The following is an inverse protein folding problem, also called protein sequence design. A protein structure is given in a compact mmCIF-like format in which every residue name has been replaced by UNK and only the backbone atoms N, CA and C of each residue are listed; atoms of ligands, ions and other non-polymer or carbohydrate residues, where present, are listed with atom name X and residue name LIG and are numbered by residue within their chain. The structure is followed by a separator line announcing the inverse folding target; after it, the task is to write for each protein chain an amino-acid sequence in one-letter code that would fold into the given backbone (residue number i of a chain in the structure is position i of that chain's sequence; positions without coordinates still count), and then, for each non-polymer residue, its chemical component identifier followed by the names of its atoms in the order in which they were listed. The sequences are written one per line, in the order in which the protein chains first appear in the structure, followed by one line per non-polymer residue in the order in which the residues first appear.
data_IF_200072695324
#
_entry.id   IF_200072695324
#
_cell.length_a   1.000
_cell.length_b   1.000
_cell.length_c   1.000
_cell.angle_alpha   90.00
_cell.angle_beta   90.00
_cell.angle_gamma   90.00
#
_symmetry.space_group_name_H-M   'P 1'
#
loop_
_entity.id
_entity.type
_entity.pdbx_description
1 polymer ?
#
# COMPACT_ATOMS: atom_id res chain seq x y z
N UNK A 1 -11.92 -16.98 -6.95
CA UNK A 1 -12.51 -16.27 -5.37
C UNK A 1 -11.99 -17.79 -3.93
N UNK A 2 -12.56 -18.54 -4.24
CA UNK A 2 -12.11 -19.84 -3.54
C UNK A 2 -10.76 -20.17 -3.32
N UNK A 3 -9.76 -19.92 -3.83
CA UNK A 3 -8.42 -19.99 -3.60
C UNK A 3 -8.29 -18.79 -2.47
N UNK A 4 -8.76 -17.78 -2.39
CA UNK A 4 -8.29 -16.79 -1.52
C UNK A 4 -9.17 -16.89 -0.16
N UNK A 5 -10.36 -17.22 -0.56
CA UNK A 5 -10.86 -17.36 0.73
C UNK A 5 -10.43 -18.37 1.45
N UNK A 6 -9.86 -19.52 0.67
CA UNK A 6 -9.19 -20.53 1.49
C UNK A 6 -8.36 -20.08 2.33
N UNK A 7 -7.28 -19.51 1.80
CA UNK A 7 -5.97 -19.13 2.39
C UNK A 7 -6.25 -18.09 3.53
N UNK A 8 -7.46 -17.07 2.97
CA UNK A 8 -7.80 -16.12 4.11
C UNK A 8 -7.98 -17.15 5.88
N UNK A 9 -8.76 -17.98 5.70
CA UNK A 9 -9.31 -19.26 6.41
C UNK A 9 -8.41 -19.61 7.23
N UNK A 10 -7.11 -19.65 6.77
CA UNK A 10 -5.75 -20.39 7.13
C UNK A 10 -5.30 -19.23 8.54
N UNK A 11 -5.85 -17.91 8.37
CA UNK A 11 -5.16 -16.69 9.20
C UNK A 11 -4.15 -15.78 8.47
N UNK A 12 -4.11 -16.33 7.21
CA UNK A 12 -3.07 -15.26 6.57
C UNK A 12 -3.98 -14.08 5.97
N UNK A 13 -3.30 -13.13 6.22
CA UNK A 13 -4.28 -11.63 5.72
C UNK A 13 -3.68 -11.61 3.67
N UNK A 14 -4.66 -10.52 3.22
CA UNK A 14 -4.60 -10.79 1.94
C UNK A 14 -4.64 -8.59 1.44
N UNK A 15 -3.60 -8.79 0.86
CA UNK A 15 -3.03 -7.14 0.50
C UNK A 15 -3.61 -7.57 -1.05
N UNK A 16 -4.55 -6.29 -1.23
CA UNK A 16 -4.54 -6.04 -3.02
C UNK A 16 -3.16 -4.61 -3.14
N UNK A 17 -2.69 -5.35 -4.32
CA UNK A 17 -1.25 -4.64 -4.61
C UNK A 17 -1.43 -4.01 -5.69
N UNK A 18 -0.40 -2.62 -6.00
CA UNK A 18 -0.53 -2.09 -7.35
C UNK A 18 -2.20 -1.58 -7.57
N UNK A 19 -2.78 -0.95 -6.84
CA UNK A 19 -4.18 -0.03 -6.80
C UNK A 19 -3.99 1.56 -7.80
N UNK A 20 -4.27 1.26 -9.00
CA UNK A 20 -3.85 2.34 -9.43
C UNK A 20 -3.62 2.18 -10.78
N UNK A 21 -2.78 1.08 -11.08
CA UNK A 21 -1.98 0.28 -12.35
C UNK A 21 -2.52 -0.41 -13.05
N UNK A 22 -2.77 0.06 -14.22
CA UNK A 22 -3.68 -0.68 -15.46
C UNK A 22 -5.08 -1.01 -14.81
N UNK A 23 -5.09 -2.36 -15.24
CA UNK A 23 -7.09 -3.16 -14.79
C UNK A 23 -7.18 -2.88 -13.02
N UNK A 24 -6.87 -2.27 -12.41
CA UNK A 24 -7.81 -2.27 -11.33
C UNK A 24 -9.30 -2.04 -11.04
N UNK A 25 -10.18 -3.53 -11.66
CA UNK A 25 -11.28 -3.16 -11.26
C UNK A 25 -12.13 -3.29 -10.43
N UNK A 26 -12.66 -1.64 -9.70
CA UNK A 26 -13.28 -1.46 -8.60
C UNK A 26 -14.86 -2.84 -8.66
N UNK A 27 -15.36 -2.92 -9.94
CA UNK A 27 -16.39 -3.91 -10.24
C UNK A 27 -15.84 -5.29 -9.47
N UNK A 28 -14.47 -5.82 -9.05
CA UNK A 28 -14.14 -7.03 -8.57
C UNK A 28 -13.53 -6.38 -7.08
N UNK A 29 -13.39 -5.41 -6.52
CA UNK A 29 -12.92 -5.39 -5.14
C UNK A 29 -14.12 -5.48 -4.29
N UNK A 30 -15.14 -5.01 -4.53
CA UNK A 30 -16.62 -5.47 -3.95
C UNK A 30 -16.53 -6.78 -2.96
N UNK A 31 -16.19 -7.78 -4.14
CA UNK A 31 -16.28 -9.27 -4.00
C UNK A 31 -15.54 -9.69 -3.69
N UNK A 32 -14.33 -9.14 -3.65
CA UNK A 32 -12.75 -10.01 -2.83
C UNK A 32 -13.19 -9.31 -1.38
N UNK A 33 -12.96 -10.36 -0.42
CA UNK A 33 -12.39 -10.10 0.94
C UNK A 33 -10.58 -9.99 0.96
N UNK A 34 -10.35 -8.65 1.50
CA UNK A 34 -9.16 -7.84 1.44
C UNK A 34 -8.74 -7.63 2.65
N UNK A 35 -7.51 -7.66 3.29
CA UNK A 35 -7.15 -6.77 4.37
C UNK A 35 -6.25 -5.18 4.83
N UNK A 36 -6.02 -5.08 3.29
CA UNK A 36 -5.01 -3.54 3.06
C UNK A 36 -5.00 -3.65 1.97
N UNK A 37 -5.26 -2.43 1.42
CA UNK A 37 -5.30 -1.61 -0.22
C UNK A 37 -3.46 -1.21 -0.01
N UNK A 38 -2.82 -1.16 -0.94
CA UNK A 38 -1.79 -0.50 -1.48
C UNK A 38 -1.84 0.25 -2.95
N UNK A 39 -1.48 1.51 -2.63
CA UNK A 39 -1.44 2.56 -3.79
C UNK A 39 -0.12 2.71 -4.23
N UNK A 40 -0.41 2.37 -5.93
CA UNK A 40 1.07 2.15 -6.37
C UNK A 40 2.30 3.27 -6.48
N UNK A 41 3.30 3.58 -6.94
CA UNK A 41 4.15 4.63 -6.30
C UNK A 41 4.33 5.96 -7.69
N UNK A 42 3.51 5.47 -9.05
CA UNK A 42 3.40 6.14 -9.89
C UNK A 42 2.62 7.37 -9.47
N UNK A 43 1.61 7.38 -8.81
CA UNK A 43 0.56 8.08 -8.21
C UNK A 43 0.96 8.83 -7.26
N UNK A 44 2.49 8.33 -5.71
CA UNK A 44 2.68 9.07 -4.99
C UNK A 44 3.53 9.84 -5.44
N UNK A 45 4.11 9.22 -6.49
CA UNK A 45 5.69 10.14 -6.67
C UNK A 45 5.69 11.71 -6.79
N UNK A 46 4.13 11.63 -7.55
CA UNK A 46 3.79 13.27 -8.18
C UNK A 46 2.89 13.72 -7.01
N UNK A 47 2.51 13.76 -5.98
CA UNK A 47 1.38 14.02 -5.63
C UNK A 47 1.80 15.34 -4.87
N UNK A 48 2.67 16.26 -4.79
CA UNK A 48 2.77 17.67 -4.76
C UNK A 48 2.51 18.26 -5.68
N UNK A 49 2.57 17.47 -6.69
CA UNK A 49 3.21 18.30 -7.97
C UNK A 49 1.85 18.26 -9.03
N UNK A 50 0.85 17.05 -9.30
CA UNK A 50 0.06 16.60 -10.21
C UNK A 50 -0.99 17.28 -9.18
N UNK A 51 -2.18 17.57 -9.41
CA UNK A 51 -3.51 17.33 -8.66
C UNK A 51 -4.44 16.21 -9.28
N UNK A 52 -4.13 15.50 -10.41
CA UNK A 52 -4.56 14.78 -10.48
C UNK A 52 -4.55 13.28 -9.65
N UNK A 53 -2.97 13.42 -9.48
CA UNK A 53 -2.25 12.25 -8.77
C UNK A 53 -2.74 12.09 -7.17
N UNK A 54 -2.66 13.65 -6.98
CA UNK A 54 -3.03 14.39 -5.86
C UNK A 54 -4.73 13.71 -5.72
N UNK A 55 -5.67 13.68 -6.43
CA UNK A 55 -7.35 13.74 -6.68
C UNK A 55 -7.51 12.00 -7.03
N UNK A 56 -6.43 10.75 -7.31
CA UNK A 56 -6.83 9.75 -7.55
C UNK A 56 -6.10 9.39 -5.95
N UNK A 57 -4.80 9.79 -5.47
CA UNK A 57 -4.61 8.78 -3.92
C UNK A 57 -5.89 9.72 -3.10
N UNK A 58 -6.46 10.63 -3.27
CA UNK A 58 -7.29 11.04 -2.29
C UNK A 58 -9.09 9.71 -2.15
N UNK A 59 -8.95 9.60 -3.57
CA UNK A 59 -10.23 9.18 -3.78
C UNK A 59 -10.05 7.66 -3.45
N UNK A 60 -8.81 7.29 -3.49
CA UNK A 60 -7.95 6.07 -3.13
C UNK A 60 -7.99 5.84 -1.51
N UNK A 61 -7.95 6.58 -0.83
CA UNK A 61 -7.87 6.74 0.41
C UNK A 61 -9.65 6.76 1.03
N UNK A 62 -10.10 7.24 0.39
CA UNK A 62 -12.05 7.64 0.33
C UNK A 62 -12.48 6.11 0.22
N UNK A 63 -11.63 5.27 -0.33
CA UNK A 63 -11.99 3.85 -1.16
C UNK A 63 -11.68 3.13 0.47
N UNK A 64 -10.67 3.28 0.90
CA UNK A 64 -10.28 2.60 1.41
C UNK A 64 -11.07 2.20 2.79
N UNK A 65 -11.72 3.98 3.28
CA UNK A 65 -11.88 3.80 4.42
C UNK A 65 -13.61 3.31 4.43
N UNK A 66 -14.17 3.31 3.04
CA UNK A 66 -15.47 2.44 2.67
C UNK A 66 -15.09 1.22 3.29
N UNK A 67 -14.26 0.33 2.73
CA UNK A 67 -13.98 -1.11 2.71
C UNK A 67 -13.59 -1.00 4.34
N UNK A 68 -13.07 -0.16 5.25
CA UNK A 68 -12.70 -0.43 6.28
C UNK A 68 -11.21 -1.14 6.67
N UNK A 69 -10.95 -0.72 5.66
CA UNK A 69 -9.21 -1.57 5.44
C UNK A 69 -8.29 -0.39 5.35
N UNK A 70 -7.29 -0.80 5.87
CA UNK A 70 -5.78 0.55 5.88
C UNK A 70 -5.58 0.23 4.72
N UNK A 71 -4.83 1.42 3.86
CA UNK A 71 -4.34 1.65 3.02
C UNK A 71 -2.59 2.23 3.18
N UNK A 72 -2.13 1.29 2.58
CA UNK A 72 -0.65 1.50 2.33
C UNK A 72 -0.10 2.46 1.07
N UNK A 73 0.29 4.04 1.56
CA UNK A 73 0.84 4.57 0.08
C UNK A 73 2.44 4.25 -0.08
N UNK A 74 2.97 3.33 -1.48
CA UNK A 74 3.97 3.12 -1.52
C UNK A 74 4.79 4.19 -2.34
N UNK A 75 6.40 4.03 -2.61
CA UNK A 75 7.29 4.73 -3.12
C UNK A 75 7.09 6.38 -2.45
N UNK A 76 6.64 6.37 -1.01
CA UNK A 76 7.49 7.37 -0.35
C UNK A 76 8.93 7.93 -0.49
N UNK A 77 9.36 9.02 -0.85
CA UNK A 77 10.90 8.96 -0.92
C UNK A 77 11.56 10.22 -0.28
N UNK A 78 10.77 11.03 -0.03
CA UNK A 78 10.80 12.37 0.84
C UNK A 78 9.75 12.46 2.06
N UNK A 79 10.18 13.70 2.90
CA UNK A 79 9.13 13.75 4.43
C UNK A 79 8.14 14.52 4.08
N UNK A 80 8.42 15.01 2.50
CA UNK A 80 7.24 16.24 2.56
C UNK A 80 6.24 15.32 1.80
N UNK A 81 6.51 14.43 1.06
CA UNK A 81 5.46 13.25 0.44
C UNK A 81 4.55 12.43 1.56
N UNK A 82 5.94 12.33 2.52
CA UNK A 82 5.12 11.45 3.59
C UNK A 82 3.99 12.39 4.85
N UNK A 83 4.39 13.65 4.94
CA UNK A 83 3.46 14.95 5.91
C UNK A 83 2.72 15.25 4.99
N UNK A 84 2.67 15.13 3.11
CA UNK A 84 1.17 15.39 2.43
C UNK A 84 0.22 14.35 2.44
N UNK A 85 0.63 12.89 2.34
CA UNK A 85 -0.25 11.21 2.86
C UNK A 85 -0.93 11.67 4.08
N UNK A 86 0.09 11.72 5.00
CA UNK A 86 -0.39 11.89 6.46
C UNK A 86 -1.84 12.74 6.58
N UNK A 87 -1.65 14.11 6.23
CA UNK A 87 -2.71 15.24 6.14
C UNK A 87 -3.80 14.95 5.44
N UNK A 88 -3.13 14.14 3.86
CA UNK A 88 -4.24 13.54 3.04
C UNK A 88 -5.48 12.31 4.14
N UNK A 89 -5.11 12.22 5.54
CA UNK A 89 -5.24 10.32 6.13
C UNK A 89 -4.85 9.13 5.47
N UNK A 90 -3.53 9.27 4.97
CA UNK A 90 -3.16 8.64 4.78
C UNK A 90 -2.24 7.83 6.01
N UNK A 91 -2.29 6.88 6.70
CA UNK A 91 -1.72 6.74 8.31
C UNK A 91 -0.31 5.35 7.86
N UNK A 92 -0.70 4.98 7.03
CA UNK A 92 0.85 3.93 6.34
C UNK A 92 1.57 4.05 5.30
N UNK A 93 2.51 3.70 5.54
CA UNK A 93 3.56 4.35 3.98
C UNK A 93 4.45 3.41 3.69
N UNK A 94 5.52 3.04 2.86
CA UNK A 94 6.68 1.96 1.92
C UNK A 94 6.97 3.14 1.25
N UNK A 95 8.28 3.35 1.38
CA UNK A 95 9.34 3.96 0.40
C UNK A 95 10.76 4.31 1.56
N UNK A 96 11.62 4.97 0.45
CA UNK A 96 13.09 4.47 0.75
C UNK A 96 13.39 6.26 1.88
N UNK A 97 12.13 7.15 2.20
CA UNK A 97 12.77 7.98 2.94
C UNK A 97 12.25 7.34 4.87
N UNK A 98 11.72 6.44 4.33
CA UNK A 98 11.42 5.32 6.04
C UNK A 98 12.72 3.88 5.86
N UNK A 99 12.89 3.43 4.64
CA UNK A 99 13.43 1.96 4.60
C UNK A 99 13.86 1.81 3.35
N UNK A 100 15.22 1.42 3.25
CA UNK A 100 15.00 0.41 1.73
C UNK A 100 14.90 -0.83 1.95
N UNK A 101 14.78 -1.59 0.99
CA UNK A 101 14.49 -3.12 1.23
C UNK A 101 16.05 -3.78 1.93
N UNK A 102 16.28 -4.71 2.58
CA UNK A 102 17.43 -4.96 3.51
C UNK A 102 17.21 -6.30 3.28
N UNK A 103 18.46 -7.00 4.00
CA UNK A 103 18.23 -8.27 4.38
C UNK A 103 18.11 -8.54 5.53
N UNK A 104 17.30 -10.13 6.04
CA UNK A 104 16.64 -10.01 7.51
C UNK A 104 17.72 -9.79 8.44
N UNK A 105 19.18 -9.89 8.24
CA UNK A 105 19.96 -9.44 9.22
C UNK A 105 20.44 -7.91 9.66
N UNK A 106 19.65 -7.31 8.45
CA UNK A 106 19.92 -5.80 8.38
C UNK A 106 18.70 -4.91 9.13
N UNK A 107 17.23 -6.03 9.42
CA UNK A 107 16.39 -5.36 10.07
C UNK A 107 16.54 -4.72 11.41
N UNK A 108 16.39 -3.54 11.79
CA UNK A 108 16.26 -2.47 12.44
C UNK A 108 15.52 -3.36 13.83
N UNK A 109 15.84 -3.57 15.23
CA UNK A 109 14.51 -4.30 15.88
C UNK A 109 14.14 -2.88 16.59
N UNK A 110 12.62 -3.14 15.32
CA UNK A 110 11.58 -2.25 15.91
C UNK A 110 10.68 -2.69 16.96
N UNK A 111 11.25 -2.53 18.21
CA UNK A 111 10.50 -2.61 19.35
C UNK A 111 8.37 -3.02 19.17
N UNK A 112 7.87 -3.77 20.05
CA UNK A 112 6.62 -3.71 19.81
C UNK A 112 5.72 -2.00 19.62
N UNK A 113 5.77 -1.92 18.54
CA UNK A 113 4.70 -0.65 18.05
C UNK A 113 4.60 0.05 16.94
N UNK A 114 6.48 -0.22 16.10
CA UNK A 114 6.61 -0.13 14.78
C UNK A 114 5.86 -1.38 13.83
N UNK A 115 4.95 -0.85 12.85
CA UNK A 115 4.89 -1.50 11.81
C UNK A 115 5.79 -1.16 9.89
N UNK A 116 7.12 -2.05 10.27
CA UNK A 116 7.82 -1.32 9.14
C UNK A 116 6.76 -2.29 7.80
N UNK A 117 5.60 -1.54 7.09
CA UNK A 117 5.47 -2.26 5.96
C UNK A 117 6.82 -2.17 4.84
N UNK A 118 7.68 -3.28 5.05
CA UNK A 118 8.56 -3.50 3.85
C UNK A 118 7.68 -4.72 3.06
N UNK A 119 7.08 -3.97 1.85
CA UNK A 119 6.67 -4.66 0.84
C UNK A 119 8.22 -5.55 0.60
N UNK A 120 7.99 -6.85 1.19
CA UNK A 120 8.62 -7.86 0.68
C UNK A 120 8.65 -7.79 -1.01
N UNK A 121 9.43 -7.20 -1.78
CA UNK A 121 9.23 -6.82 -3.11
C UNK A 121 9.27 -8.56 -3.12
N UNK A 122 8.18 -9.66 -3.73
CA UNK A 122 8.30 -10.41 -4.27
C UNK A 122 9.31 -10.17 -5.65
N UNK A 123 10.67 -10.77 -5.59
CA UNK A 123 11.49 -10.49 -6.90
C UNK A 123 10.71 -11.00 -7.79
N UNK A 124 10.55 -9.93 -9.02
CA UNK A 124 9.88 -10.13 -10.39
C UNK A 124 11.02 -11.09 -10.59
N UNK A 125 10.44 -12.93 -10.14
CA UNK A 125 10.86 -14.20 -10.63
C UNK A 125 9.77 -14.54 -11.64
N UNK A 126 9.81 -14.12 -12.71
CA UNK A 126 9.19 -14.66 -13.91
C UNK A 126 10.30 -14.33 -15.39
N UNK A 127 10.60 -15.43 -15.49
CA UNK A 127 12.07 -15.44 -16.32
C UNK A 127 11.22 -13.84 -17.85
#
# INVERSE_FOLDING_TARGET
METISTIRRGGVSVAIDDFGSGFSSLSYLHKLEFDTLKIDKDFVSDVLTDSRNESIVSAVIRLSHGFNVPLVAEGVETAEVADKLQAMGCQKAQGYYFARPMPLSEWPDIGEGLTLILAIRCAKAVR
#
